data_IF_964503104199
#
_entry.id   IF_964503104199
#
_cell.length_a   1.000
_cell.length_b   1.000
_cell.length_c   1.000
_cell.angle_alpha   90.00
_cell.angle_beta   90.00
_cell.angle_gamma   90.00
#
_symmetry.space_group_name_H-M   'P 1'
#
loop_
_entity.id
_entity.type
_entity.pdbx_description
1 polymer ?
#
# COMPACT_ATOMS: atom_id res chain seq x y z
N UNK A 1 -22.02 -30.37 17.59
CA UNK A 1 -20.05 -30.33 17.00
C UNK A 1 -20.54 -29.40 15.98
N UNK A 2 -20.12 -27.91 16.46
CA UNK A 2 -20.67 -27.23 15.54
C UNK A 2 -19.41 -26.96 14.38
N UNK A 3 -19.37 -26.54 13.64
CA UNK A 3 -18.31 -26.75 12.24
C UNK A 3 -17.27 -25.80 12.41
N UNK A 4 -16.06 -25.85 13.20
CA UNK A 4 -14.96 -25.62 13.65
C UNK A 4 -14.26 -24.56 11.82
N UNK A 5 -14.59 -24.38 11.22
CA UNK A 5 -14.45 -24.11 9.93
C UNK A 5 -14.37 -22.19 9.47
N UNK A 6 -13.69 -21.78 8.91
CA UNK A 6 -13.30 -20.25 8.87
C UNK A 6 -13.58 -20.32 7.54
N UNK A 7 -14.95 -19.69 7.28
CA UNK A 7 -15.86 -18.84 6.02
C UNK A 7 -15.24 -17.34 5.78
N UNK A 8 -14.11 -17.43 4.89
CA UNK A 8 -13.79 -15.68 5.18
C UNK A 8 -13.99 -14.81 3.56
N UNK A 9 -14.76 -13.88 2.88
CA UNK A 9 -15.27 -13.84 1.93
C UNK A 9 -14.39 -12.33 1.43
N UNK A 10 -13.07 -12.29 0.62
CA UNK A 10 -12.68 -11.30 0.26
C UNK A 10 -13.20 -10.89 -1.66
N UNK A 11 -13.26 -9.59 -1.46
CA UNK A 11 -13.49 -9.06 -2.70
C UNK A 11 -12.83 -7.40 -2.73
N UNK A 12 -12.38 -7.65 -4.44
CA UNK A 12 -11.11 -6.32 -4.59
C UNK A 12 -11.43 -6.15 -6.01
N UNK A 13 -11.68 -4.75 -6.15
CA UNK A 13 -12.20 -4.40 -7.34
C UNK A 13 -10.95 -3.14 -8.09
N UNK A 14 -11.04 -3.28 -9.31
CA UNK A 14 -9.96 -2.36 -10.01
C UNK A 14 -11.02 -2.11 -11.19
N UNK A 15 -11.34 -0.36 -11.44
CA UNK A 15 -11.51 -0.05 -12.50
C UNK A 15 -10.63 0.96 -12.91
N UNK A 16 -10.26 1.07 -14.12
CA UNK A 16 -9.43 2.26 -15.14
C UNK A 16 -10.34 2.68 -15.95
N UNK A 17 -10.42 4.12 -16.12
CA UNK A 17 -11.44 4.70 -17.35
C UNK A 17 -10.08 5.37 -18.00
N UNK A 18 -9.34 5.86 -19.17
CA UNK A 18 -9.01 6.13 -19.63
C UNK A 18 -10.28 7.35 -20.78
N UNK A 19 -10.02 8.90 -20.97
CA UNK A 19 -10.82 9.71 -21.76
C UNK A 19 -9.48 10.58 -22.18
N UNK A 20 -9.71 10.74 -23.72
CA UNK A 20 -9.43 11.72 -24.59
C UNK A 20 -9.75 13.46 -23.74
N UNK A 21 -9.14 14.23 -23.09
CA UNK A 21 -9.69 15.61 -22.38
C UNK A 21 -9.35 16.48 -23.84
N UNK A 22 -8.47 16.20 -24.53
CA UNK A 22 -8.50 17.45 -25.59
C UNK A 22 -7.36 16.25 -26.83
N UNK A 23 -7.17 16.68 -28.24
CA UNK A 23 -6.29 15.77 -29.13
C UNK A 23 -4.73 15.25 -28.83
N UNK A 24 -4.26 16.15 -27.56
CA UNK A 24 -2.72 15.86 -27.15
C UNK A 24 -2.57 15.51 -26.05
N UNK A 25 -4.07 15.64 -24.72
CA UNK A 25 -4.24 15.71 -23.31
C UNK A 25 -4.71 14.37 -23.26
N UNK A 26 -4.47 13.08 -22.48
CA UNK A 26 -5.28 12.33 -22.29
C UNK A 26 -5.40 12.25 -20.80
N UNK A 27 -6.65 11.81 -20.52
CA UNK A 27 -6.50 11.56 -18.85
C UNK A 27 -7.25 10.22 -18.71
N UNK A 28 -6.81 10.00 -17.55
CA UNK A 28 -6.82 8.21 -16.93
C UNK A 28 -7.61 8.32 -15.48
N UNK A 29 -8.46 8.15 -15.05
CA UNK A 29 -9.05 7.97 -13.84
C UNK A 29 -9.01 6.11 -13.24
N UNK A 30 -8.06 6.08 -12.31
CA UNK A 30 -8.51 4.56 -11.72
C UNK A 30 -9.02 4.40 -10.22
N UNK A 31 -9.69 3.58 -10.12
CA UNK A 31 -10.58 3.51 -9.16
C UNK A 31 -10.16 1.95 -8.60
N UNK A 32 -10.05 1.73 -7.36
CA UNK A 32 -9.77 0.84 -6.58
C UNK A 32 -10.07 0.55 -5.13
N UNK A 33 -10.99 -0.83 -5.32
CA UNK A 33 -11.75 -0.57 -3.54
C UNK A 33 -11.30 -2.40 -3.10
N UNK A 34 -11.30 -2.58 -2.01
CA UNK A 34 -11.54 -4.02 -1.30
C UNK A 34 -11.70 -4.19 -0.03
N UNK A 35 -12.31 -4.98 0.07
CA UNK A 35 -13.24 -5.58 1.79
C UNK A 35 -13.17 -6.76 1.39
N UNK A 36 -12.97 -7.29 2.92
CA UNK A 36 -12.63 -8.50 3.62
C UNK A 36 -13.56 -8.76 4.41
N UNK A 37 -14.16 -10.19 4.72
CA UNK A 37 -15.40 -10.04 6.15
C UNK A 37 -15.25 -11.60 6.23
N UNK A 38 -15.51 -12.29 7.31
CA UNK A 38 -15.31 -12.86 7.62
C UNK A 38 -17.24 -13.39 8.11
N UNK A 39 -17.18 -14.64 6.70
CA UNK A 39 -18.90 -15.07 7.28
C UNK A 39 -18.80 -16.02 8.55
N UNK A 40 -17.91 -16.63 8.85
CA UNK A 40 -17.69 -17.51 10.35
C UNK A 40 -17.53 -17.16 11.47
N UNK A 41 -17.33 -15.86 11.66
CA UNK A 41 -17.48 -15.04 12.74
C UNK A 41 -16.00 -15.13 13.42
N UNK A 42 -14.91 -16.02 12.93
CA UNK A 42 -13.51 -15.98 13.10
C UNK A 42 -12.82 -15.01 12.60
N UNK A 43 -12.15 -14.03 13.85
CA UNK A 43 -10.56 -13.12 13.30
C UNK A 43 -10.51 -13.22 11.66
N UNK A 44 -10.31 -12.11 10.91
CA UNK A 44 -9.58 -12.05 9.74
C UNK A 44 -8.30 -12.50 10.22
N UNK A 45 -7.40 -13.42 9.33
CA UNK A 45 -5.84 -13.55 9.21
C UNK A 45 -5.28 -12.70 8.94
N UNK A 46 -3.73 -12.05 9.48
CA UNK A 46 -3.31 -10.95 9.13
C UNK A 46 -3.14 -11.01 7.52
N UNK A 47 -2.53 -11.99 7.46
CA UNK A 47 -2.35 -12.76 5.78
C UNK A 47 -3.16 -11.96 4.85
N UNK A 48 -4.26 -11.84 4.97
CA UNK A 48 -5.91 -11.94 4.12
C UNK A 48 -5.84 -10.17 3.92
N UNK A 49 -5.27 -9.91 5.03
CA UNK A 49 -5.77 -7.99 5.13
C UNK A 49 -4.92 -7.39 4.06
N UNK A 50 -5.51 -5.92 4.04
CA UNK A 50 -5.25 -5.25 2.93
C UNK A 50 -3.54 -4.11 3.07
N UNK A 51 -2.87 -4.34 2.54
CA UNK A 51 -1.76 -3.13 2.87
C UNK A 51 -1.08 -2.24 1.60
N UNK A 52 -1.72 -0.63 1.50
CA UNK A 52 -1.28 -0.53 0.07
C UNK A 52 0.43 0.39 0.61
N UNK A 53 1.24 0.49 -0.24
CA UNK A 53 2.16 1.58 -0.56
C UNK A 53 2.98 0.75 -2.24
N UNK A 54 3.93 1.55 -2.59
CA UNK A 54 4.37 1.39 -3.11
C UNK A 54 4.68 1.98 -4.85
N UNK A 55 4.84 1.59 -6.20
CA UNK A 55 4.84 2.39 -7.23
C UNK A 55 3.97 1.92 -8.28
N UNK A 56 3.20 0.69 -7.83
CA UNK A 56 2.09 0.17 -8.34
C UNK A 56 0.67 0.64 -8.13
N UNK A 57 0.51 1.12 -6.71
CA UNK A 57 -0.53 1.26 -5.96
C UNK A 57 -0.44 2.72 -5.14
N UNK A 58 0.04 3.32 -4.06
CA UNK A 58 0.16 4.22 -3.58
C UNK A 58 1.44 4.77 -3.65
N UNK A 59 1.98 5.60 -5.06
CA UNK A 59 3.02 6.20 -5.04
C UNK A 59 3.69 7.15 -4.18
N UNK A 60 4.79 7.24 -3.84
CA UNK A 60 5.14 8.17 -2.52
C UNK A 60 5.15 7.62 -1.45
N UNK A 61 4.72 6.64 -0.96
CA UNK A 61 4.72 5.09 -0.01
C UNK A 61 5.32 4.31 -0.34
N UNK A 62 6.29 3.87 0.99
CA UNK A 62 7.02 2.69 0.80
C UNK A 62 5.94 1.32 0.96
N UNK A 63 6.39 0.53 0.73
CA UNK A 63 5.57 -1.20 0.44
C UNK A 63 4.61 -1.16 1.57
N UNK A 64 3.44 -1.78 1.37
CA UNK A 64 3.17 -2.41 2.83
C UNK A 64 2.65 -1.30 4.33
N UNK A 65 3.25 0.31 3.75
CA UNK A 65 3.07 0.66 4.86
C UNK A 65 1.79 1.25 5.14
N UNK A 66 0.93 1.46 4.02
CA UNK A 66 -0.21 2.53 4.38
C UNK A 66 -1.43 1.31 4.58
N UNK A 67 -1.59 0.86 6.16
CA UNK A 67 -2.62 0.42 6.76
C UNK A 67 -2.87 0.98 7.83
N UNK A 68 -3.88 0.42 8.50
CA UNK A 68 -3.58 0.58 10.46
C UNK A 68 -2.04 0.13 11.15
N UNK A 69 -1.48 0.34 11.48
CA UNK A 69 -0.21 0.01 12.52
C UNK A 69 -0.84 -0.34 14.01
N UNK A 70 -0.08 -1.10 14.29
CA UNK A 70 -0.34 -2.10 15.04
C UNK A 70 0.30 -0.83 16.45
N UNK A 71 -1.01 -1.26 18.18
CA UNK A 71 -0.96 -0.42 18.82
C UNK A 71 -0.35 -0.44 19.79
N UNK A 72 0.77 0.54 20.12
CA UNK A 72 1.70 0.34 20.99
C UNK A 72 1.49 0.01 22.34
N UNK A 73 1.05 -1.27 22.50
CA UNK A 73 1.00 -1.58 24.30
C UNK A 73 2.00 -2.53 24.52
N UNK A 74 2.77 -1.42 25.24
CA UNK A 74 4.17 -1.97 25.56
C UNK A 74 4.51 -3.51 26.03
N UNK A 75 4.77 -4.74 25.58
CA UNK A 75 4.78 -5.95 26.35
C UNK A 75 5.63 -5.92 26.95
N UNK A 76 5.41 -6.54 28.51
CA UNK A 76 6.07 -7.17 29.90
C UNK A 76 7.42 -7.97 29.01
N UNK A 77 8.22 -7.47 28.56
CA UNK A 77 9.38 -8.17 27.88
C UNK A 77 9.93 -9.20 28.50
N UNK A 78 9.61 -10.40 28.53
CA UNK A 78 10.22 -11.32 28.45
C UNK A 78 11.42 -11.74 28.29
N UNK A 79 12.31 -11.55 28.94
CA UNK A 79 13.39 -12.20 28.92
C UNK A 79 13.96 -13.28 28.81
N UNK A 80 13.99 -14.24 27.74
CA UNK A 80 14.43 -15.36 27.56
C UNK A 80 15.76 -15.57 27.90
N UNK A 81 16.19 -16.10 28.78
CA UNK A 81 17.67 -15.90 28.97
C UNK A 81 18.24 -16.70 27.86
N UNK A 82 18.78 -15.82 26.88
CA UNK A 82 19.80 -16.72 25.65
C UNK A 82 20.77 -16.69 26.36
N UNK A 83 21.91 -18.02 26.11
CA UNK A 83 23.35 -17.92 27.00
C UNK A 83 23.96 -17.02 25.97
N UNK A 84 24.27 -16.23 26.35
CA UNK A 84 24.61 -14.87 26.04
C UNK A 84 26.11 -15.16 25.38
N UNK A 85 26.73 -15.25 24.34
CA UNK A 85 28.27 -15.16 23.86
C UNK A 85 28.53 -13.31 23.97
N UNK A 86 28.60 -12.99 25.05
CA UNK A 86 29.09 -11.69 25.20
C UNK A 86 29.14 -10.54 24.32
N UNK A 87 29.27 -9.12 25.05
CA UNK A 87 29.58 -8.12 24.58
C UNK A 87 28.07 -7.06 23.97
N UNK A 88 27.64 -6.04 24.58
CA UNK A 88 27.24 -4.69 24.31
C UNK A 88 27.12 -4.55 25.96
N UNK A 89 27.70 -2.88 26.22
CA UNK A 89 27.82 -2.27 27.10
C UNK A 89 26.76 -1.89 27.57
N UNK A 90 26.34 -1.93 28.78
CA UNK A 90 25.55 -1.11 29.90
C UNK A 90 25.56 0.60 29.47
N UNK A 91 24.07 1.11 29.63
CA UNK A 91 23.49 2.63 30.04
C UNK A 91 23.49 3.44 28.79
N UNK A 92 22.41 3.13 27.64
CA UNK A 92 21.53 4.43 27.11
C UNK A 92 20.29 3.99 27.60
N UNK A 93 19.73 5.44 28.00
CA UNK A 93 17.75 5.30 28.13
C UNK A 93 17.35 4.34 27.06
N UNK A 94 17.15 3.48 27.46
CA UNK A 94 16.02 2.79 26.16
C UNK A 94 14.37 3.43 26.27
N UNK A 95 15.00 4.77 25.44
CA UNK A 95 13.71 5.11 25.13
C UNK A 95 12.94 4.38 23.97
N UNK A 96 11.75 3.47 24.52
CA UNK A 96 11.33 2.55 23.62
C UNK A 96 10.79 3.60 22.62
N UNK A 97 11.32 3.99 21.38
CA UNK A 97 11.21 4.16 20.36
C UNK A 97 10.63 2.55 19.44
N UNK A 98 8.93 2.80 19.89
CA UNK A 98 8.54 1.50 19.81
C UNK A 98 8.05 1.44 18.20
N UNK A 99 8.88 0.13 17.99
CA UNK A 99 8.76 0.02 16.51
C UNK A 99 7.02 -0.43 16.01
N UNK A 100 6.50 0.71 15.28
CA UNK A 100 5.26 0.55 14.85
C UNK A 100 5.90 -0.31 13.55
N UNK A 101 5.04 -1.34 13.57
CA UNK A 101 4.14 -2.49 12.52
C UNK A 101 2.86 -1.83 11.72
N UNK A 102 2.89 -1.98 10.38
CA UNK A 102 1.78 -2.47 10.01
C UNK A 102 0.97 -3.27 9.76
N UNK A 103 -0.32 -3.33 10.51
CA UNK A 103 -1.27 -4.64 10.90
C UNK A 103 -2.04 -4.89 9.55
N UNK A 104 -2.20 -3.77 8.59
CA UNK A 104 -3.26 -4.10 7.67
C UNK A 104 -4.51 -3.84 8.00
N UNK A 105 -5.28 -3.77 7.32
CA UNK A 105 -6.95 -3.24 6.84
C UNK A 105 -7.32 -4.29 6.55
N UNK A 106 -9.29 -4.69 6.89
CA UNK A 106 -9.98 -5.15 6.50
C UNK A 106 -10.71 -4.59 4.96
N UNK A 107 -10.23 -3.25 4.90
CA UNK A 107 -10.83 -3.22 3.41
C UNK A 107 -10.23 -1.83 3.48
N UNK A 108 -9.72 -1.23 2.23
CA UNK A 108 -9.71 -0.31 1.36
C UNK A 108 -10.45 0.64 0.15
N UNK A 109 -9.59 1.75 -0.15
CA UNK A 109 -10.58 2.54 -1.39
C UNK A 109 -9.35 3.26 -1.46
N UNK A 110 -8.98 3.62 -3.02
CA UNK A 110 -7.52 4.29 -3.67
C UNK A 110 -8.33 4.85 -4.96
N UNK A 111 -8.25 6.13 -4.61
CA UNK A 111 -8.55 6.92 -6.28
C UNK A 111 -7.34 7.50 -6.80
N UNK A 112 -7.04 7.50 -7.86
CA UNK A 112 -5.87 7.94 -8.70
C UNK A 112 -6.46 8.78 -10.27
N UNK A 113 -6.25 9.78 -10.49
CA UNK A 113 -6.00 10.50 -11.60
C UNK A 113 -4.48 10.69 -12.21
N UNK A 114 -4.70 10.24 -13.28
CA UNK A 114 -3.31 10.29 -14.41
C UNK A 114 -3.26 10.96 -15.74
N UNK A 115 -2.78 11.92 -15.86
CA UNK A 115 -2.71 12.54 -16.89
C UNK A 115 -1.31 12.59 -18.16
N UNK A 116 -1.67 12.13 -19.17
CA UNK A 116 -0.46 11.88 -20.06
C UNK A 116 -0.39 13.10 -21.42
N UNK A 117 0.78 13.41 -21.44
CA UNK A 117 0.97 14.71 -22.26
C UNK A 117 1.86 14.79 -23.17
N UNK A 118 2.21 15.39 -24.20
CA UNK A 118 3.79 15.17 -24.82
C UNK A 118 4.68 15.82 -23.91
N UNK A 119 5.79 15.87 -24.22
CA UNK A 119 6.83 16.68 -24.12
C UNK A 119 7.45 17.59 -24.00
N UNK A 120 7.10 18.65 -23.15
CA UNK A 120 7.33 19.84 -23.63
C UNK A 120 8.39 21.09 -24.34
N UNK A 121 9.54 20.42 -24.06
CA UNK A 121 10.57 21.03 -24.36
C UNK A 121 11.50 20.35 -25.66
N UNK A 122 11.08 18.96 -26.01
CA UNK A 122 12.11 18.18 -27.32
C UNK A 122 11.01 17.72 -28.33
N UNK A 123 11.09 17.68 -29.47
CA UNK A 123 11.06 16.76 -29.93
C UNK A 123 9.95 16.42 -30.41
N UNK A 124 8.82 16.95 -30.57
CA UNK A 124 7.09 16.75 -30.88
C UNK A 124 7.30 16.87 -32.17
N UNK A 125 8.32 16.89 -32.78
CA UNK A 125 8.18 16.74 -34.42
C UNK A 125 7.73 15.35 -34.93
N UNK A 126 6.99 15.57 -36.00
CA UNK A 126 6.70 13.99 -36.55
C UNK A 126 7.93 13.70 -37.03
N UNK A 127 7.90 11.81 -36.80
CA UNK A 127 9.44 11.50 -37.37
C UNK A 127 10.22 11.19 -35.88
N UNK A 128 10.76 12.17 -35.24
CA UNK A 128 11.11 12.11 -34.01
C UNK A 128 11.25 10.89 -32.76
N UNK A 129 12.42 10.23 -32.48
CA UNK A 129 11.72 9.27 -31.18
C UNK A 129 11.00 10.32 -29.87
N UNK A 130 11.49 11.02 -29.91
CA UNK A 130 10.67 12.01 -28.51
C UNK A 130 9.31 12.11 -28.70
N UNK A 131 8.89 11.51 -30.38
CA UNK A 131 7.39 11.63 -30.29
C UNK A 131 6.19 10.68 -29.76
N UNK A 132 7.13 9.70 -29.41
CA UNK A 132 6.87 8.16 -28.35
C UNK A 132 6.48 8.42 -26.90
N UNK A 133 7.54 8.74 -26.42
CA UNK A 133 7.27 9.20 -25.06
C UNK A 133 6.09 10.16 -24.24
N UNK A 134 5.78 10.23 -23.09
CA UNK A 134 4.24 10.92 -22.55
C UNK A 134 4.81 10.95 -21.17
N UNK A 135 4.99 12.46 -21.26
CA UNK A 135 4.70 12.71 -19.93
C UNK A 135 3.75 12.09 -19.07
N UNK A 136 3.79 11.97 -17.89
CA UNK A 136 3.07 11.15 -16.88
C UNK A 136 2.71 11.70 -15.93
N UNK A 137 1.97 12.40 -15.22
CA UNK A 137 1.28 13.13 -14.18
C UNK A 137 0.46 12.38 -13.43
N UNK A 138 0.69 12.62 -12.55
CA UNK A 138 -0.62 11.72 -11.57
C UNK A 138 -1.01 12.53 -10.04
N UNK A 139 -2.04 11.96 -9.60
CA UNK A 139 -2.36 12.31 -7.84
C UNK A 139 -3.55 11.14 -7.61
N UNK A 140 -3.55 11.53 -6.05
CA UNK A 140 -3.42 9.71 -5.62
C UNK A 140 -4.83 10.48 -4.55
N UNK A 141 -5.78 10.18 -4.29
CA UNK A 141 -6.62 10.17 -2.97
C UNK A 141 -7.25 9.19 -2.33
#
# INVERSE_FOLDING_TARGET
>A
PADDRAFQLKVEGLTHKPFRLTNWLVGEVTCSAGFTHSLSGHPIHIVDRFFLGGPLELRGFQWRTVSPMQPLIEPTQFNLPTADVVNETVDSPQTSTASRSPVGSDGFWLTGAHFYTPLPFFGAEEGSLASHFRLHAFCLA
#
